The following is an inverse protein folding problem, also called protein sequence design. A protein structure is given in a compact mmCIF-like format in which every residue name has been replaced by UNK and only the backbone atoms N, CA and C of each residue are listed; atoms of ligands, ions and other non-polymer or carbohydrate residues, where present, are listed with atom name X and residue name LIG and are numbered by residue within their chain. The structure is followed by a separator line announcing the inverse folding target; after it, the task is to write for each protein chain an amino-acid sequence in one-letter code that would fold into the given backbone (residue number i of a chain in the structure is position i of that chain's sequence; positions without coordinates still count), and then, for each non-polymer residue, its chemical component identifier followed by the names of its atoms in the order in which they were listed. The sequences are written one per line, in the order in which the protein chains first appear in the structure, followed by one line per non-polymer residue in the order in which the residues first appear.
data_IF_445964896929
#
_entry.id   IF_445964896929
#
_cell.length_a   1.000
_cell.length_b   1.000
_cell.length_c   1.000
_cell.angle_alpha   90.00
_cell.angle_beta   90.00
_cell.angle_gamma   90.00
#
_symmetry.space_group_name_H-M   'P 1'
#
loop_
_entity.id
_entity.type
_entity.pdbx_description
1 polymer ?
#
# COMPACT_ATOMS: atom_id res chain seq x y z
N UNK A 1 -10.10 5.93 12.37
CA UNK A 1 -8.16 5.53 12.26
C UNK A 1 -8.38 4.15 13.23
N UNK A 2 -7.57 3.12 12.61
CA UNK A 2 -7.30 1.81 12.77
C UNK A 2 -6.98 2.09 14.49
N UNK A 3 -5.94 2.69 14.98
CA UNK A 3 -4.87 2.42 16.07
C UNK A 3 -5.30 3.66 17.02
N UNK A 4 -6.38 4.87 17.03
CA UNK A 4 -6.89 5.60 17.29
C UNK A 4 -8.16 5.69 17.61
N UNK A 5 -9.20 5.29 16.76
CA UNK A 5 -10.34 5.52 16.92
C UNK A 5 -11.13 3.93 17.11
N UNK A 6 -10.50 2.71 17.38
CA UNK A 6 -11.48 1.45 17.71
C UNK A 6 -11.95 0.66 16.26
N UNK A 7 -11.04 1.40 15.67
CA UNK A 7 -11.64 1.15 13.76
C UNK A 7 -12.89 1.40 13.22
N UNK A 8 -13.37 2.99 13.96
CA UNK A 8 -14.49 3.18 13.38
C UNK A 8 -14.20 4.13 12.16
N UNK A 9 -14.25 3.43 10.58
CA UNK A 9 -13.74 4.11 9.98
C UNK A 9 -14.92 4.85 8.98
N UNK A 10 -15.10 6.47 8.79
CA UNK A 10 -15.56 7.35 8.24
C UNK A 10 -15.31 7.99 6.73
N UNK A 11 -15.74 7.83 6.13
CA UNK A 11 -15.49 8.33 5.06
C UNK A 11 -13.83 8.10 4.28
N UNK A 12 -13.44 6.76 4.83
CA UNK A 12 -12.19 6.24 4.26
C UNK A 12 -12.03 5.38 3.62
N UNK A 13 -12.61 4.07 3.24
CA UNK A 13 -12.61 3.66 2.37
C UNK A 13 -13.21 3.84 0.91
N UNK A 14 -11.73 3.81 -0.01
CA UNK A 14 -11.54 4.47 -1.21
C UNK A 14 -11.66 2.97 -2.16
N UNK A 15 -12.33 3.29 -3.43
CA UNK A 15 -12.44 2.58 -3.94
C UNK A 15 -12.24 2.91 -5.63
N UNK A 16 -11.13 2.15 -5.99
CA UNK A 16 -10.27 2.60 -7.38
C UNK A 16 -11.38 1.70 -8.65
N UNK A 17 -10.98 2.33 -9.93
CA UNK A 17 -11.36 1.52 -10.81
C UNK A 17 -10.06 0.77 -11.37
N UNK A 18 -10.15 -0.63 -12.38
CA UNK A 18 -8.95 -1.22 -12.35
C UNK A 18 -8.24 -0.41 -13.20
N UNK A 19 -6.94 -0.29 -12.30
CA UNK A 19 -5.83 0.64 -12.81
C UNK A 19 -5.14 0.36 -14.30
N UNK A 20 -4.96 -1.30 -13.98
CA UNK A 20 -4.51 -1.95 -15.37
C UNK A 20 -5.21 -1.49 -16.67
N UNK A 21 -6.46 -1.93 -16.57
CA UNK A 21 -7.48 -1.78 -17.55
C UNK A 21 -7.45 -0.14 -18.04
N UNK A 22 -7.21 0.97 -16.82
CA UNK A 22 -7.24 2.02 -17.32
C UNK A 22 -5.83 2.61 -18.13
N UNK A 23 -4.85 1.80 -17.53
CA UNK A 23 -3.53 2.30 -18.44
C UNK A 23 -3.47 1.74 -19.84
N UNK A 24 -3.70 1.02 -19.90
CA UNK A 24 -4.17 -0.37 -21.30
C UNK A 24 -5.16 0.61 -22.33
N UNK A 25 -6.47 1.97 -21.92
CA UNK A 25 -6.95 2.34 -22.36
C UNK A 25 -6.80 3.42 -22.91
N UNK A 26 -5.28 4.24 -22.08
CA UNK A 26 -4.37 5.20 -22.22
C UNK A 26 -3.24 4.83 -23.08
N UNK A 27 -2.92 3.35 -24.01
CA UNK A 27 -2.20 3.05 -24.86
C UNK A 27 -0.85 2.68 -23.74
N UNK A 28 -1.01 2.38 -22.33
CA UNK A 28 0.01 2.15 -21.43
C UNK A 28 0.50 0.68 -21.01
N UNK A 29 1.12 -0.01 -20.88
CA UNK A 29 1.50 -1.36 -20.48
C UNK A 29 0.63 -1.03 -18.81
N UNK A 30 -0.56 -1.85 -18.54
CA UNK A 30 -1.28 -2.57 -17.34
C UNK A 30 -1.20 -3.84 -16.62
N UNK A 31 -0.70 -4.23 -15.44
CA UNK A 31 -0.65 -5.33 -14.56
C UNK A 31 -1.41 -5.35 -13.33
N UNK A 32 -2.10 -6.48 -13.29
CA UNK A 32 -2.66 -6.30 -11.39
C UNK A 32 -2.22 -7.34 -10.82
N UNK A 33 -1.36 -7.39 -9.43
CA UNK A 33 -0.54 -8.11 -9.00
C UNK A 33 -1.77 -8.74 -7.52
N UNK A 34 -2.11 -9.46 -7.66
CA UNK A 34 -2.98 -9.79 -6.49
C UNK A 34 -1.73 -11.19 -5.37
N UNK A 35 -1.10 -11.58 -5.58
CA UNK A 35 -0.08 -12.59 -5.03
C UNK A 35 1.32 -11.95 -5.34
N UNK A 36 1.94 -12.16 -4.01
CA UNK A 36 3.50 -11.78 -3.04
C UNK A 36 4.29 -12.79 -4.24
N UNK A 37 4.11 -13.65 -4.40
CA UNK A 37 5.01 -14.73 -5.71
C UNK A 37 5.41 -13.85 -6.38
N UNK A 38 4.52 -13.25 -7.25
CA UNK A 38 4.31 -12.53 -8.21
C UNK A 38 4.86 -11.44 -8.63
N UNK A 39 5.25 -10.61 -7.51
CA UNK A 39 5.65 -9.32 -7.60
C UNK A 39 7.04 -9.47 -8.35
N UNK A 40 7.97 -10.07 -7.79
CA UNK A 40 9.05 -10.01 -7.93
C UNK A 40 8.97 -10.15 -9.86
N UNK A 41 8.49 -10.78 -10.36
CA UNK A 41 8.04 -11.03 -12.01
C UNK A 41 7.40 -10.21 -12.59
N UNK A 42 6.46 -9.75 -11.72
CA UNK A 42 5.79 -8.16 -12.75
C UNK A 42 6.54 -6.79 -12.51
N UNK A 43 7.48 -6.54 -11.55
CA UNK A 43 8.42 -5.75 -11.35
C UNK A 43 9.56 -5.85 -12.68
N UNK A 44 9.93 -7.19 -12.49
CA UNK A 44 11.00 -7.25 -13.54
C UNK A 44 10.54 -7.22 -15.26
N UNK A 45 8.92 -7.52 -15.56
CA UNK A 45 8.29 -7.21 -16.82
C UNK A 45 8.31 -5.72 -16.76
N UNK A 46 8.16 -5.18 -16.16
CA UNK A 46 7.54 -3.58 -16.03
C UNK A 46 9.21 -2.90 -16.18
N UNK A 47 10.00 -3.43 -15.66
CA UNK A 47 11.26 -2.73 -15.69
C UNK A 47 12.35 -3.18 -17.21
N UNK A 48 11.94 -4.24 -17.82
CA UNK A 48 12.30 -4.56 -19.31
C UNK A 48 11.59 -4.08 -20.29
N UNK A 49 10.57 -3.68 -19.83
CA UNK A 49 9.92 -2.39 -21.06
C UNK A 49 10.29 -1.36 -21.28
N UNK A 50 10.91 -1.00 -22.63
CA UNK A 50 10.69 -0.39 -23.44
C UNK A 50 9.44 1.04 -22.91
N UNK A 51 9.40 1.25 -22.04
CA UNK A 51 8.03 2.24 -21.98
C UNK A 51 7.73 1.92 -20.78
N UNK A 52 6.34 3.01 -20.35
CA UNK A 52 5.27 3.34 -19.10
C UNK A 52 4.42 1.88 -18.84
N UNK A 53 4.90 1.45 -17.53
CA UNK A 53 4.30 0.66 -16.78
C UNK A 53 3.14 0.71 -15.80
N UNK A 54 1.98 0.35 -15.74
CA UNK A 54 1.48 0.89 -14.43
C UNK A 54 0.85 -0.50 -14.11
N UNK A 55 1.60 -0.96 -12.66
CA UNK A 55 1.39 -2.20 -11.81
C UNK A 55 0.96 -1.48 -10.97
N UNK A 56 -0.92 -2.37 -10.50
CA UNK A 56 -1.68 -2.53 -9.50
C UNK A 56 -1.15 -3.49 -8.53
N UNK A 57 -0.84 -3.26 -7.50
CA UNK A 57 -0.46 -4.60 -6.59
C UNK A 57 -1.48 -4.27 -5.34
N UNK A 58 -2.56 -5.54 -4.89
CA UNK A 58 -3.34 -5.83 -4.03
C UNK A 58 -2.41 -6.26 -2.66
N UNK A 59 -2.78 -5.78 -2.08
CA UNK A 59 -2.00 -5.11 -0.45
C UNK A 59 -3.23 -5.37 0.68
N UNK A 60 -3.03 -5.83 1.67
CA UNK A 60 -3.21 -5.83 3.20
C UNK A 60 -3.83 -4.09 3.08
N UNK A 61 -5.40 -4.14 3.70
CA UNK A 61 -5.79 -2.84 3.73
C UNK A 61 -5.35 -2.15 5.30
N UNK A 62 -5.38 -3.33 6.09
CA UNK A 62 -5.33 -2.71 7.79
C UNK A 62 -3.50 -2.85 7.72
N UNK A 63 -2.39 -2.67 7.01
CA UNK A 63 -1.43 -2.55 7.24
C UNK A 63 -0.65 -1.35 8.65
N UNK A 64 0.00 -1.16 9.49
CA UNK A 64 0.16 0.25 10.12
C UNK A 64 1.56 -0.18 9.59
N UNK A 65 2.11 1.30 9.65
CA UNK A 65 3.07 2.34 9.33
C UNK A 65 4.06 2.13 10.98
N UNK A 66 5.07 1.74 11.36
CA UNK A 66 5.95 1.66 12.19
C UNK A 66 7.51 2.48 11.68
N UNK A 67 8.10 2.78 12.35
CA UNK A 67 7.39 3.23 14.27
C UNK A 67 6.56 4.24 14.49
N UNK A 68 5.63 4.72 14.99
CA UNK A 68 4.88 5.55 15.22
C UNK A 68 4.69 6.26 16.81
N UNK A 69 5.61 7.69 16.48
CA UNK A 69 4.71 8.67 17.81
C UNK A 69 3.61 8.99 18.15
N UNK A 70 2.44 9.09 18.87
CA UNK A 70 0.99 8.96 18.83
C UNK A 70 0.86 10.87 19.56
N UNK A 71 -0.21 11.12 18.98
CA UNK A 71 -0.29 12.45 19.04
C UNK A 71 -0.04 12.92 20.35
N UNK A 72 0.21 13.76 20.79
CA UNK A 72 1.05 14.35 22.35
C UNK A 72 2.17 13.85 23.16
N UNK A 73 2.59 12.89 22.46
CA UNK A 73 4.20 12.18 22.82
C UNK A 73 5.05 12.78 22.64
N UNK A 74 6.68 12.14 23.34
CA UNK A 74 7.65 12.59 22.77
C UNK A 74 8.18 11.48 21.87
N UNK A 75 9.78 11.94 21.30
CA UNK A 75 10.01 11.23 19.84
C UNK A 75 10.66 9.38 20.89
N UNK A 76 10.77 9.86 22.17
CA UNK A 76 11.64 8.78 23.09
C UNK A 76 10.18 7.76 23.19
N UNK A 77 9.04 8.24 23.09
CA UNK A 77 7.88 7.49 23.59
C UNK A 77 7.44 6.69 22.48
N UNK A 78 7.89 6.46 21.35
CA UNK A 78 7.56 5.66 19.56
C UNK A 78 7.17 4.50 20.42
N UNK A 79 5.72 3.68 19.04
CA UNK A 79 5.75 2.83 19.21
C UNK A 79 6.24 1.75 17.77
N UNK A 80 7.32 0.90 18.84
CA UNK A 80 7.66 -0.45 17.19
C UNK A 80 6.86 -1.44 17.30
N UNK A 81 6.91 -2.29 16.05
CA UNK A 81 6.33 -3.15 15.36
C UNK A 81 6.70 -4.42 16.87
N UNK A 82 7.12 -4.55 17.34
CA UNK A 82 7.64 -5.69 18.29
C UNK A 82 6.90 -5.77 19.28
N UNK A 83 5.85 -4.86 20.24
CA UNK A 83 5.72 -3.85 21.51
C UNK A 83 6.40 -3.09 22.04
N UNK A 84 5.75 -2.31 22.89
CA UNK A 84 5.59 -0.66 23.65
C UNK A 84 6.54 -0.94 24.11
N UNK A 85 8.07 -0.37 23.70
CA UNK A 85 9.38 -0.23 24.72
C UNK A 85 9.02 1.35 25.74
N UNK A 86 9.14 1.25 26.52
CA UNK A 86 8.60 2.13 27.73
C UNK A 86 9.34 3.81 27.41
#
# INVERSE_FOLDING_TARGET
QQLFEGKRYSGTPLSGPGFACLAEAYGLRGFTVDRIEDATDAIRAAWDHDGSTVLDFRVEREANVFPLVPPGHSIGEMITREGVTA
#
